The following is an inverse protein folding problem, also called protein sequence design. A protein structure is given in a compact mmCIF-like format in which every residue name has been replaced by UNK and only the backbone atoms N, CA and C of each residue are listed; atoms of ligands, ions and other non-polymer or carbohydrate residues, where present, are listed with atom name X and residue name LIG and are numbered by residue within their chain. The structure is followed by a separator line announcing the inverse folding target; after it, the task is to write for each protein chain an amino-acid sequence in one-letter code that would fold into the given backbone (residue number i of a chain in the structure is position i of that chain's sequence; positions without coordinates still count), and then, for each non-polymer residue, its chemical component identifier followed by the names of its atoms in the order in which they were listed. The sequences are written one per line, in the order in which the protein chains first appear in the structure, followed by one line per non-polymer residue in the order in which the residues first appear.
data_IF_626919614303
#
_entry.id   IF_626919614303
#
_cell.length_a   1.000
_cell.length_b   1.000
_cell.length_c   1.000
_cell.angle_alpha   90.00
_cell.angle_beta   90.00
_cell.angle_gamma   90.00
#
_symmetry.space_group_name_H-M   'P 1'
#
loop_
_entity.id
_entity.type
_entity.pdbx_description
1 polymer ?
#
# COMPACT_ATOMS: atom_id res chain seq x y z
N UNK A 1 18.28 9.04 -4.33
CA UNK A 1 17.50 10.01 -3.35
C UNK A 1 16.86 9.94 -3.11
N UNK A 2 16.36 9.56 -1.74
CA UNK A 2 15.07 9.62 -0.75
C UNK A 2 14.28 10.89 -0.95
N UNK A 3 12.95 10.30 -1.50
CA UNK A 3 11.81 10.97 -1.48
C UNK A 3 11.90 11.83 -0.43
N UNK A 4 12.01 11.56 1.19
CA UNK A 4 11.92 11.94 2.29
C UNK A 4 12.89 13.33 1.89
N UNK A 5 14.09 13.72 1.50
CA UNK A 5 14.79 14.82 1.00
C UNK A 5 13.96 15.71 0.10
N UNK A 6 13.18 15.36 -0.33
CA UNK A 6 12.62 16.68 -1.64
C UNK A 6 11.33 17.28 -0.21
N UNK A 7 10.66 16.27 0.25
CA UNK A 7 9.64 17.15 1.00
C UNK A 7 10.33 17.62 2.10
N UNK A 8 11.58 17.55 2.61
CA UNK A 8 11.71 18.07 3.54
C UNK A 8 12.55 19.70 3.23
N UNK A 9 13.14 19.72 1.82
CA UNK A 9 13.27 20.97 1.30
C UNK A 9 12.33 21.45 0.69
N UNK A 10 11.25 20.91 0.60
CA UNK A 10 9.60 22.04 -0.28
C UNK A 10 9.32 22.51 1.38
N UNK A 11 8.97 21.84 2.43
CA UNK A 11 9.16 22.24 3.55
C UNK A 11 9.83 24.07 4.15
N UNK A 12 11.07 23.49 3.94
CA UNK A 12 12.04 24.83 3.80
C UNK A 12 12.16 26.09 3.23
N UNK A 13 11.69 25.64 1.28
CA UNK A 13 11.83 26.77 0.65
C UNK A 13 10.51 27.18 0.86
N UNK A 14 9.05 26.82 0.98
CA UNK A 14 8.45 26.79 -0.19
C UNK A 14 7.13 27.82 0.93
N UNK A 15 7.18 27.61 2.03
CA UNK A 15 6.21 27.87 2.97
C UNK A 15 4.74 27.41 2.61
N UNK A 16 4.46 26.88 1.90
CA UNK A 16 2.96 27.04 1.34
C UNK A 16 2.79 25.04 1.24
N UNK A 17 2.05 24.96 1.65
CA UNK A 17 1.07 23.60 1.43
C UNK A 17 0.25 23.22 0.53
N UNK A 18 0.81 22.89 -0.69
CA UNK A 18 -0.18 22.04 -1.51
C UNK A 18 -1.17 21.10 -1.26
N UNK A 19 -2.10 21.27 -1.35
CA UNK A 19 -2.91 20.28 -0.42
C UNK A 19 -3.10 18.84 -0.43
N UNK A 20 -2.75 18.52 -2.07
CA UNK A 20 -2.95 17.36 -2.12
C UNK A 20 -1.56 16.88 -2.06
N UNK A 21 -0.67 17.53 -1.48
CA UNK A 21 0.29 16.57 -0.72
C UNK A 21 0.32 16.49 0.62
N UNK A 22 -0.48 16.58 1.46
CA UNK A 22 -0.83 17.52 2.36
C UNK A 22 -0.54 16.49 3.60
N UNK A 23 -1.21 14.84 2.89
CA UNK A 23 -0.79 13.37 3.85
C UNK A 23 0.70 13.25 4.22
N UNK A 24 1.46 13.50 2.64
CA UNK A 24 2.92 13.11 3.11
C UNK A 24 3.29 14.24 4.30
N UNK A 25 2.96 15.24 4.68
CA UNK A 25 3.78 15.68 6.17
C UNK A 25 3.16 14.58 7.30
N UNK A 26 2.09 14.25 7.50
CA UNK A 26 1.69 13.65 7.91
C UNK A 26 2.40 12.04 8.55
N UNK A 27 2.75 11.45 7.14
CA UNK A 27 3.35 10.05 6.88
C UNK A 27 4.98 10.08 6.81
N UNK A 28 5.68 11.35 6.60
CA UNK A 28 7.06 11.47 6.28
C UNK A 28 7.81 11.53 7.62
N UNK A 29 7.29 11.42 8.25
CA UNK A 29 8.05 11.22 9.94
C UNK A 29 7.80 9.28 10.37
N UNK A 30 7.13 9.10 9.98
CA UNK A 30 6.71 7.58 10.30
C UNK A 30 7.26 6.31 8.74
N UNK A 31 7.63 6.98 7.83
CA UNK A 31 7.36 6.25 6.64
C UNK A 31 8.98 6.00 6.87
N UNK A 32 9.84 6.63 7.35
CA UNK A 32 11.56 6.70 7.43
C UNK A 32 11.26 5.61 8.70
N UNK A 33 10.97 5.42 9.45
CA UNK A 33 10.90 4.51 11.39
C UNK A 33 9.86 3.56 11.40
N UNK A 34 9.25 2.90 9.84
CA UNK A 34 8.67 1.63 9.83
C UNK A 34 9.89 0.91 9.17
N UNK A 35 10.30 -0.40 9.67
CA UNK A 35 10.69 -1.19 9.55
C UNK A 35 10.23 -2.53 8.77
N UNK A 36 10.59 -2.53 7.36
CA UNK A 36 9.60 -3.66 6.46
C UNK A 36 10.44 -5.05 6.90
N UNK A 37 11.57 -5.23 7.22
CA UNK A 37 12.26 -6.00 7.32
C UNK A 37 12.06 -7.29 8.73
N UNK A 38 10.89 -7.00 9.55
CA UNK A 38 10.48 -6.82 10.96
C UNK A 38 10.00 -8.43 10.61
N UNK A 39 9.78 -9.26 11.75
CA UNK A 39 9.08 -10.63 11.42
C UNK A 39 7.40 -9.43 11.82
N UNK A 40 6.44 -10.78 11.63
CA UNK A 40 5.11 -10.37 11.47
C UNK A 40 4.82 -9.64 12.72
N UNK A 41 5.06 -10.09 13.69
CA UNK A 41 4.50 -9.68 15.29
C UNK A 41 5.12 -8.47 15.64
N UNK A 42 6.45 -8.04 15.26
CA UNK A 42 7.58 -7.20 15.59
C UNK A 42 6.99 -5.62 14.88
N UNK A 43 6.50 -6.15 13.73
CA UNK A 43 6.23 -5.15 12.91
C UNK A 43 4.50 -4.65 13.04
N UNK A 44 3.96 -5.65 13.40
CA UNK A 44 2.46 -5.20 14.34
C UNK A 44 2.54 -4.15 15.36
N UNK A 45 4.02 -4.93 15.85
CA UNK A 45 4.52 -4.01 17.56
C UNK A 45 4.54 -2.69 17.04
N UNK A 46 5.37 -2.68 16.10
CA UNK A 46 6.11 -1.52 15.63
C UNK A 46 5.14 -0.21 15.14
N UNK A 47 4.48 -0.51 14.48
CA UNK A 47 3.25 -0.37 13.56
C UNK A 47 2.62 0.61 14.08
N UNK A 48 2.04 -0.48 15.59
CA UNK A 48 1.22 0.11 16.57
C UNK A 48 1.33 1.34 17.50
N UNK A 49 2.53 1.85 17.29
CA UNK A 49 3.24 3.02 17.87
C UNK A 49 2.91 4.33 16.87
N UNK A 50 2.48 4.08 15.76
CA UNK A 50 1.92 5.12 14.76
C UNK A 50 0.71 5.28 15.65
N UNK A 51 0.12 6.66 15.73
CA UNK A 51 -1.50 7.10 15.71
C UNK A 51 -1.79 6.26 14.49
N UNK A 52 -3.60 5.87 14.52
CA UNK A 52 -4.09 5.36 13.41
C UNK A 52 -4.19 5.79 12.36
N UNK A 53 -4.59 7.54 12.42
CA UNK A 53 -4.47 8.38 10.84
C UNK A 53 -3.59 7.95 10.10
N UNK A 54 -2.01 8.07 11.00
CA UNK A 54 -0.84 8.08 10.09
C UNK A 54 -0.90 6.33 9.83
N UNK A 55 -1.45 5.22 10.49
CA UNK A 55 -1.14 4.04 10.10
C UNK A 55 -2.12 3.84 8.66
N UNK A 56 -3.42 4.19 8.59
CA UNK A 56 -4.39 4.38 7.82
C UNK A 56 -2.71 4.87 6.38
N UNK A 57 -2.73 6.03 6.67
CA UNK A 57 -2.26 6.93 5.23
C UNK A 57 -1.02 6.21 5.29
N UNK A 58 -0.30 5.60 6.17
CA UNK A 58 0.87 5.00 5.15
C UNK A 58 0.79 3.52 4.46
N UNK A 59 0.27 2.62 5.34
CA UNK A 59 -0.93 1.38 4.80
C UNK A 59 -1.61 1.32 2.94
N UNK A 60 -2.35 2.63 3.13
CA UNK A 60 -2.55 2.92 1.67
C UNK A 60 -1.76 3.43 0.81
N UNK A 61 -0.87 4.59 1.11
CA UNK A 61 -0.20 4.74 0.02
C UNK A 61 1.21 3.93 -0.23
N UNK A 62 1.41 2.90 0.55
CA UNK A 62 2.15 1.62 0.51
C UNK A 62 1.96 1.32 -0.42
N UNK A 63 0.55 0.54 -0.50
CA UNK A 63 0.00 -0.61 -1.51
C UNK A 63 -0.31 0.12 -3.38
N UNK A 64 -0.58 1.73 -2.45
CA UNK A 64 -1.02 2.68 -4.40
C UNK A 64 0.44 2.59 -4.48
N UNK A 65 1.84 2.72 -4.01
CA UNK A 65 2.70 3.06 -4.53
C UNK A 65 3.50 2.02 -5.09
N UNK A 66 2.97 0.60 -4.29
CA UNK A 66 3.53 -0.37 -5.14
C UNK A 66 3.29 -1.18 -6.36
N UNK A 67 1.78 -1.14 -6.35
CA UNK A 67 0.97 -1.76 -7.63
C UNK A 67 0.94 -0.92 -8.64
N UNK A 68 1.31 0.74 -8.44
CA UNK A 68 1.41 1.66 -9.63
C UNK A 68 2.69 1.35 -10.46
N UNK A 69 4.09 0.47 -9.15
CA UNK A 69 5.33 1.07 -10.01
C UNK A 69 5.01 -0.72 -10.51
N UNK A 70 4.79 -1.75 -9.99
CA UNK A 70 5.12 -3.17 -10.75
C UNK A 70 4.19 -4.33 -10.44
N UNK A 71 2.54 -3.74 -10.43
CA UNK A 71 1.20 -4.34 -9.77
C UNK A 71 1.14 -5.02 -8.77
N UNK A 72 0.31 -6.01 -8.33
CA UNK A 72 -0.45 -6.20 -6.87
C UNK A 72 0.54 -7.45 -6.62
N UNK A 73 0.95 -7.86 -7.86
CA UNK A 73 2.38 -9.64 -7.16
C UNK A 73 3.48 -9.00 -6.78
N UNK A 74 3.89 -7.36 -7.81
CA UNK A 74 5.31 -6.55 -6.83
C UNK A 74 4.75 -6.50 -5.16
N UNK A 75 3.56 -5.51 -5.42
CA UNK A 75 3.35 -5.39 -3.84
C UNK A 75 3.73 -6.71 -2.53
N UNK A 76 2.80 -8.05 -3.32
CA UNK A 76 3.27 -9.17 -2.16
C UNK A 76 4.04 -9.70 -2.36
N UNK A 77 4.91 -9.32 -3.10
CA UNK A 77 6.74 -9.99 -3.10
C UNK A 77 7.48 -9.59 -2.14
N UNK A 78 7.01 -7.83 -2.52
CA UNK A 78 7.97 -7.26 -1.52
C UNK A 78 7.94 -7.32 -0.11
N UNK A 79 8.46 -6.82 0.49
CA UNK A 79 8.61 -6.42 2.39
C UNK A 79 7.43 -6.10 2.54
N UNK A 80 6.82 -4.96 1.65
CA UNK A 80 5.77 -3.85 1.63
C UNK A 80 4.54 -4.67 2.02
N UNK A 81 4.40 -6.16 1.15
CA UNK A 81 3.19 -6.96 1.39
C UNK A 81 2.82 -7.45 2.84
N UNK A 82 3.54 -7.30 3.70
CA UNK A 82 3.04 -7.20 5.41
C UNK A 82 2.32 -6.29 5.25
N UNK A 83 2.03 -4.97 4.77
CA UNK A 83 0.65 -4.22 5.09
C UNK A 83 -0.40 -4.79 4.82
N UNK A 84 -0.54 -5.88 3.62
CA UNK A 84 -1.87 -5.87 3.16
C UNK A 84 -3.15 -6.18 3.55
N UNK A 85 -3.26 -6.55 5.00
CA UNK A 85 -4.72 -6.54 5.87
C UNK A 85 -4.80 -5.10 5.97
N UNK A 86 -3.71 -4.49 7.12
CA UNK A 86 -4.08 -3.12 7.66
C UNK A 86 -4.14 -1.94 6.15
N UNK A 87 -3.66 -2.28 4.79
CA UNK A 87 -3.90 -1.57 3.58
C UNK A 87 -5.13 -1.83 3.21
N UNK A 88 -5.96 -2.90 3.00
CA UNK A 88 -7.14 -2.62 2.78
C UNK A 88 -7.89 -2.68 3.65
N UNK A 89 -8.09 -2.65 5.14
CA UNK A 89 -8.70 -1.71 5.80
C UNK A 89 -8.63 -0.05 5.75
N UNK A 90 -7.32 0.23 5.41
CA UNK A 90 -7.11 2.03 5.64
C UNK A 90 -7.84 2.19 4.26
N UNK A 91 -7.57 1.46 3.27
CA UNK A 91 -8.06 1.78 1.69
C UNK A 91 -9.45 2.06 1.68
N UNK A 92 -10.64 1.55 2.88
CA UNK A 92 -11.98 1.48 3.23
C UNK A 92 -12.17 3.06 3.49
N UNK A 93 -11.31 2.82 4.66
CA UNK A 93 -11.42 4.42 5.34
C UNK A 93 -11.52 5.48 5.28
N UNK A 94 -10.01 5.63 4.01
CA UNK A 94 -9.64 6.92 3.32
C UNK A 94 -10.93 6.88 2.39
N UNK A 95 -12.26 6.38 2.04
CA UNK A 95 -12.84 5.67 0.75
C UNK A 95 -12.84 5.81 -0.65
N UNK A 96 -11.89 4.68 -0.26
CA UNK A 96 -11.18 3.84 -1.85
C UNK A 96 -11.45 2.46 -2.02
N UNK A 97 -12.93 2.19 -1.95
CA UNK A 97 -13.62 0.82 -1.27
C UNK A 97 -13.63 0.09 -2.41
N UNK A 98 -13.65 0.35 -3.68
CA UNK A 98 -13.15 -0.50 -5.01
C UNK A 98 -11.96 -1.02 -5.04
N UNK A 99 -11.14 -0.11 -4.66
CA UNK A 99 -9.39 -0.42 -4.08
C UNK A 99 -9.12 -1.60 -3.45
N UNK A 100 -9.96 -1.06 -2.12
CA UNK A 100 -10.39 -2.16 -1.13
C UNK A 100 -10.72 -3.86 -1.51
N UNK A 101 -11.53 -3.86 -2.06
CA UNK A 101 -12.18 -4.92 -2.64
C UNK A 101 -11.16 -5.64 -3.24
N UNK A 102 -10.95 -5.55 -4.50
CA UNK A 102 -9.67 -5.82 -5.65
C UNK A 102 -8.54 -6.51 -5.05
N UNK A 103 -8.11 -5.47 -3.62
CA UNK A 103 -6.80 -5.85 -2.73
C UNK A 103 -7.58 -7.29 -2.01
N UNK A 104 -8.54 -7.08 -0.96
CA UNK A 104 -8.97 -8.43 -0.50
C UNK A 104 -9.31 -9.27 -1.24
N UNK A 105 -9.54 -9.26 -3.10
CA UNK A 105 -9.60 -10.62 -3.43
C UNK A 105 -8.34 -11.22 -3.71
N UNK A 106 -7.09 -10.13 -4.14
CA UNK A 106 -6.11 -10.49 -4.03
C UNK A 106 -5.33 -11.30 -3.17
N UNK A 107 -5.58 -10.76 -2.11
CA UNK A 107 -4.96 -11.14 -0.92
C UNK A 107 -5.60 -12.76 -0.76
N UNK A 108 -6.71 -13.15 -1.02
CA UNK A 108 -7.64 -14.39 -1.08
C UNK A 108 -6.47 -15.48 -1.87
N UNK A 109 -6.32 -14.91 -3.03
CA UNK A 109 -5.50 -15.53 -3.95
C UNK A 109 -4.40 -16.66 -3.33
N UNK A 110 -3.59 -15.57 -2.20
CA UNK A 110 -2.27 -15.96 -1.78
C UNK A 110 -2.78 -17.18 -0.20
N UNK A 111 -3.97 -16.75 0.22
CA UNK A 111 -4.55 -17.41 1.56
C UNK A 111 -5.07 -16.82 2.24
N UNK A 112 -6.02 -17.86 3.09
CA UNK A 112 -7.07 -17.49 4.33
C UNK A 112 -6.81 -18.26 5.71
N UNK A 113 -6.01 -17.86 6.59
CA UNK A 113 -5.76 -16.24 7.06
C UNK A 113 -4.49 -15.83 6.11
N UNK A 114 -4.30 -14.57 5.23
CA UNK A 114 -2.92 -13.79 4.65
C UNK A 114 -1.66 -14.40 5.57
N UNK A 115 -0.72 -14.85 4.51
CA UNK A 115 0.07 -14.94 4.85
C UNK A 115 1.14 -13.41 5.10
N UNK A 116 1.35 -13.35 6.17
CA UNK A 116 2.20 -11.90 6.53
C UNK A 116 3.45 -12.06 6.32
N UNK A 117 4.57 -13.94 6.49
CA UNK A 117 5.55 -13.86 6.49
C UNK A 117 6.02 -13.90 5.21
N UNK A 118 7.24 -13.08 4.90
CA UNK A 118 7.49 -12.18 3.62
C UNK A 118 7.84 -13.49 2.73
N UNK A 119 8.75 -14.84 3.24
CA UNK A 119 9.35 -15.64 2.59
C UNK A 119 8.31 -16.97 2.09
N UNK A 120 7.12 -16.94 3.04
CA UNK A 120 5.73 -17.82 2.72
C UNK A 120 5.00 -17.05 1.38
N UNK A 121 5.08 -16.21 1.24
CA UNK A 121 4.57 -14.83 0.39
C UNK A 121 5.54 -15.26 -1.09
N UNK A 122 6.75 -15.42 -1.04
CA UNK A 122 7.66 -15.47 -2.23
C UNK A 122 7.31 -16.80 -3.05
N UNK A 123 7.62 -17.94 -1.52
CA UNK A 123 7.17 -19.45 -2.56
C UNK A 123 5.66 -19.73 -2.65
N UNK A 124 4.50 -18.48 -2.62
CA UNK A 124 3.27 -18.69 -3.42
C UNK A 124 3.62 -18.11 -4.79
N UNK A 125 4.54 -16.81 -5.07
CA UNK A 125 4.60 -15.77 -6.11
C UNK A 125 5.49 -16.31 -6.64
N UNK A 126 6.48 -16.49 -6.60
CA UNK A 126 8.04 -16.48 -7.46
C UNK A 126 7.57 -17.83 -8.59
N UNK A 127 6.74 -18.97 -8.35
CA UNK A 127 6.46 -20.20 -9.52
C UNK A 127 5.51 -19.89 -10.40
N UNK A 128 4.65 -18.64 -9.89
CA UNK A 128 3.42 -17.87 -11.01
C UNK A 128 4.42 -17.20 -11.91
N UNK A 129 5.29 -16.40 -12.26
CA UNK A 129 6.71 -16.04 -12.81
C UNK A 129 7.42 -16.99 -14.10
N UNK A 130 7.31 -17.73 -13.57
CA UNK A 130 8.25 -18.99 -14.21
C UNK A 130 7.27 -20.15 -14.93
N UNK A 131 5.68 -19.89 -14.65
CA UNK A 131 4.49 -20.87 -14.74
C UNK A 131 4.70 -20.98 -16.42
N UNK A 132 4.64 -22.34 -16.89
CA UNK A 132 4.36 -22.25 -18.44
C UNK A 132 2.24 -22.09 -18.64
N UNK A 133 2.25 -21.41 -19.55
CA UNK A 133 0.34 -21.16 -20.12
C UNK A 133 -0.05 -22.60 -20.20
N UNK A 134 0.18 -23.53 -19.77
CA UNK A 134 -1.09 -24.57 -19.49
C UNK A 134 -0.79 -25.14 -17.68
N UNK A 135 -0.32 -24.20 -16.86
CA UNK A 135 -0.28 -24.53 -15.31
C UNK A 135 -1.23 -23.42 -14.73
N UNK A 136 -2.12 -24.18 -13.79
CA UNK A 136 -3.04 -23.52 -12.87
C UNK A 136 -2.22 -22.45 -12.23
N UNK A 137 -0.80 -22.16 -12.11
CA UNK A 137 -0.28 -21.29 -11.32
C UNK A 137 -0.08 -20.27 -12.77
N UNK A 138 -0.50 -19.77 -13.88
CA UNK A 138 -0.40 -19.26 -14.95
C UNK A 138 -1.54 -18.46 -14.99
N UNK A 139 -2.60 -19.48 -14.53
CA UNK A 139 -4.67 -18.39 -14.16
C UNK A 139 -4.68 -17.81 -12.70
N UNK A 140 -3.87 -18.12 -12.16
CA UNK A 140 -3.23 -17.47 -10.51
C UNK A 140 -2.86 -15.83 -10.62
N UNK A 141 -1.51 -16.30 -11.56
CA UNK A 141 -1.18 -14.84 -12.31
C UNK A 141 -1.68 -13.65 -12.63
N UNK A 142 -2.50 -14.68 -14.05
CA UNK A 142 -3.26 -13.65 -14.81
C UNK A 142 -4.57 -12.99 -13.70
N UNK A 143 -4.98 -14.20 -12.90
CA UNK A 143 -5.90 -13.17 -11.56
C UNK A 143 -5.52 -12.07 -11.18
N UNK A 144 -4.44 -12.20 -10.78
CA UNK A 144 -3.62 -11.03 -9.87
C UNK A 144 -3.05 -10.06 -10.77
N UNK A 145 -3.07 -9.89 -12.37
CA UNK A 145 -3.23 -8.85 -12.82
C UNK A 145 -4.56 -8.27 -13.24
N UNK A 146 -5.47 -9.13 -13.24
CA UNK A 146 -6.58 -8.41 -13.31
C UNK A 146 -7.39 -7.21 -12.35
N UNK A 147 -6.98 -8.39 -11.13
CA UNK A 147 -7.45 -7.39 -9.96
C UNK A 147 -6.37 -6.42 -9.37
N UNK A 148 -5.39 -6.13 -10.31
CA UNK A 148 -4.12 -5.33 -10.74
C UNK A 148 -4.91 -3.48 -11.04
N UNK A 149 -5.67 -4.28 -12.50
CA UNK A 149 -6.73 -3.43 -13.30
C UNK A 149 -7.87 -2.87 -12.28
N UNK A 150 -8.49 -3.58 -11.91
CA UNK A 150 -9.49 -3.51 -11.10
C UNK A 150 -9.28 -2.47 -9.75
N UNK A 151 -7.89 -2.80 -9.09
CA UNK A 151 -7.59 -1.82 -8.49
C UNK A 151 -6.92 -0.85 -8.54
N UNK A 152 -5.98 -0.22 -9.74
CA UNK A 152 -6.00 1.01 -10.47
C UNK A 152 -7.18 1.64 -11.10
N UNK A 153 -7.93 1.31 -11.72
CA UNK A 153 -9.48 2.09 -11.46
C UNK A 153 -10.25 2.12 -10.46
N UNK A 154 -9.89 1.62 -9.46
CA UNK A 154 -10.64 2.28 -8.22
C UNK A 154 -10.22 3.19 -7.88
N UNK A 155 -8.92 3.47 -8.06
CA UNK A 155 -8.03 4.93 -7.83
C UNK A 155 -8.58 6.46 -8.73
N UNK A 156 -9.62 5.62 -9.67
CA UNK A 156 -10.06 7.18 -10.37
C UNK A 156 -9.35 6.74 -11.21
N UNK A 157 -9.60 7.96 -12.46
CA UNK A 157 -9.52 8.44 -13.82
C UNK A 157 -8.10 8.01 -14.00
N UNK A 158 -7.18 7.50 -14.11
CA UNK A 158 -6.06 7.86 -14.65
C UNK A 158 -4.91 7.63 -13.04
N UNK A 159 -5.29 7.03 -12.08
CA UNK A 159 -5.21 6.52 -10.70
C UNK A 159 -5.21 8.43 -9.95
N UNK A 160 -5.90 9.60 -10.51
CA UNK A 160 -5.66 10.39 -10.15
C UNK A 160 -6.57 10.81 -8.15
N UNK A 161 -7.28 10.42 -8.14
CA UNK A 161 -8.41 9.88 -6.72
C UNK A 161 -7.68 9.74 -5.49
N UNK A 162 -6.51 8.76 -5.74
CA UNK A 162 -6.30 8.71 -4.34
C UNK A 162 -5.49 9.84 -3.50
N UNK A 163 -4.55 10.64 -4.27
CA UNK A 163 -3.90 11.84 -3.35
C UNK A 163 -4.98 12.95 -2.89
N UNK A 164 -6.17 12.99 -3.51
CA UNK A 164 -7.21 13.95 -3.28
C UNK A 164 -7.71 13.22 -1.80
N UNK A 165 -8.08 11.53 -1.89
CA UNK A 165 -8.69 10.90 -0.71
C UNK A 165 -7.63 11.15 0.20
N UNK A 166 -6.69 10.46 0.28
CA UNK A 166 -5.73 10.36 1.51
C UNK A 166 -5.56 12.29 1.97
N UNK A 167 -4.99 12.97 0.98
CA UNK A 167 -5.51 14.48 1.87
C UNK A 167 -6.45 14.72 2.66
N UNK A 168 -7.60 14.36 1.93
CA UNK A 168 -9.28 14.63 2.58
C UNK A 168 -9.04 13.43 3.85
N UNK A 169 -8.58 12.56 3.94
CA UNK A 169 -8.54 11.90 5.30
C UNK A 169 -7.97 12.42 5.98
N UNK A 170 -6.42 12.61 5.94
CA UNK A 170 -5.89 13.75 6.50
C UNK A 170 -5.99 14.64 7.68
N UNK A 171 -6.59 15.89 6.58
CA UNK A 171 -7.35 16.85 6.88
C UNK A 171 -8.14 16.85 8.05
N UNK A 172 -9.12 15.75 7.69
CA UNK A 172 -10.60 15.49 8.40
C UNK A 172 -10.22 14.73 10.21
N UNK A 173 -9.40 13.87 10.14
CA UNK A 173 -8.49 12.97 11.10
C UNK A 173 -7.52 13.92 11.69
N UNK A 174 -7.46 15.02 11.59
CA UNK A 174 -6.44 16.12 12.25
C UNK A 174 -4.74 14.95 12.16
N UNK A 175 -4.66 14.31 11.43
CA UNK A 175 -3.14 13.90 11.00
C UNK A 175 -1.94 14.63 10.79
N UNK A 176 -2.46 15.36 10.39
CA UNK A 176 -1.52 16.90 9.73
C UNK A 176 -1.65 17.97 11.00
N UNK A 177 -0.56 18.14 12.16
CA UNK A 177 -1.13 19.25 13.44
C UNK A 177 -1.13 20.87 12.42
#
# INVERSE_FOLDING_TARGET
MKVTMIFRLLKRVLGVRPREYAYWWAIGDWWDRIDLDLSPDDFLRAFAAAPEPVRNLVAAHCVISETMNGALPQFFYNSSGIFAPEARQALQVVGLGESAMALHQAMLELGDPYPRDRERRIQLIEPLYSASLSDPDAAKLDRLIELTDAFLDGLGNGCRDFEPALARYAENTRAVP
#
